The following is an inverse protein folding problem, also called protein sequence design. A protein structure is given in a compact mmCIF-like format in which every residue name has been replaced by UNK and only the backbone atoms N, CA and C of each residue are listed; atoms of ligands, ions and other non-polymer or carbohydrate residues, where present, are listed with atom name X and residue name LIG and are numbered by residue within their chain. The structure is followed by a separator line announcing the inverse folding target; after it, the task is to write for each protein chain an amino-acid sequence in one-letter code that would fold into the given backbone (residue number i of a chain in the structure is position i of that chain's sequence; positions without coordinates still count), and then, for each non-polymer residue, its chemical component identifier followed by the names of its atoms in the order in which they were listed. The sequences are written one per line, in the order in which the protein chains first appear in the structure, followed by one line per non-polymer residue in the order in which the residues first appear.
data_IF_842887344390
#
_entry.id   IF_842887344390
#
_cell.length_a   1.000
_cell.length_b   1.000
_cell.length_c   1.000
_cell.angle_alpha   90.00
_cell.angle_beta   90.00
_cell.angle_gamma   90.00
#
_symmetry.space_group_name_H-M   'P 1'
#
loop_
_entity.id
_entity.type
_entity.pdbx_description
1 polymer ?
#
# COMPACT_ATOMS: atom_id res chain seq x y z
N UNK A 1 -12.79 -29.68 -3.00
CA UNK A 1 -13.05 -29.44 -4.35
C UNK A 1 -12.04 -28.24 -5.41
N UNK A 2 -11.28 -27.74 -4.73
CA UNK A 2 -10.47 -26.56 -4.60
C UNK A 2 -9.02 -27.08 -5.35
N UNK A 3 -8.79 -28.74 -5.10
CA UNK A 3 -7.71 -29.19 -5.13
C UNK A 3 -7.01 -28.98 -6.81
N UNK A 4 -7.62 -28.59 -8.04
CA UNK A 4 -7.70 -28.71 -9.58
C UNK A 4 -7.11 -27.47 -10.02
N UNK A 5 -7.06 -26.23 -9.12
CA UNK A 5 -7.29 -25.20 -9.80
C UNK A 5 -5.96 -24.85 -10.63
N UNK A 6 -4.90 -24.93 -10.22
CA UNK A 6 -3.30 -24.46 -11.29
C UNK A 6 -3.39 -25.41 -12.94
N UNK A 7 -3.90 -27.11 -12.25
CA UNK A 7 -4.35 -27.55 -13.69
C UNK A 7 -5.18 -26.43 -14.70
N UNK A 8 -6.28 -26.06 -14.43
CA UNK A 8 -7.31 -25.50 -14.63
C UNK A 8 -6.67 -23.94 -15.24
N UNK A 9 -5.88 -23.64 -14.41
CA UNK A 9 -5.19 -22.41 -15.69
C UNK A 9 -4.04 -22.61 -16.61
N UNK A 10 -3.62 -23.50 -16.82
CA UNK A 10 -3.02 -24.47 -17.58
C UNK A 10 -3.65 -24.29 -18.78
N UNK A 11 -4.44 -24.95 -18.67
CA UNK A 11 -5.63 -25.50 -19.86
C UNK A 11 -6.01 -24.08 -20.35
N UNK A 12 -6.68 -22.86 -18.80
CA UNK A 12 -6.75 -21.82 -20.10
C UNK A 12 -5.80 -20.79 -20.83
N UNK A 13 -4.72 -20.75 -19.88
CA UNK A 13 -3.46 -20.61 -20.92
C UNK A 13 -3.40 -21.49 -22.03
N UNK A 14 -3.36 -22.73 -22.02
CA UNK A 14 -3.29 -23.21 -23.39
C UNK A 14 -4.56 -22.66 -24.88
N UNK A 15 -5.84 -22.78 -23.71
CA UNK A 15 -7.03 -22.28 -24.68
C UNK A 15 -6.66 -20.73 -25.15
N UNK A 16 -6.26 -20.48 -24.24
CA UNK A 16 -6.18 -18.49 -24.54
C UNK A 16 -5.20 -18.40 -26.10
N UNK A 17 -4.03 -19.27 -25.92
CA UNK A 17 -3.16 -19.24 -27.19
C UNK A 17 -3.99 -19.70 -28.29
N UNK A 18 -4.84 -20.73 -28.36
CA UNK A 18 -5.67 -21.20 -29.36
C UNK A 18 -6.84 -20.42 -29.72
N UNK A 19 -7.24 -19.39 -28.98
CA UNK A 19 -8.36 -18.04 -28.92
C UNK A 19 -7.52 -16.93 -29.93
N UNK A 20 -5.89 -17.12 -29.92
CA UNK A 20 -5.04 -16.46 -30.40
C UNK A 20 -5.33 -16.73 -31.85
N UNK A 21 -4.18 -17.47 -31.91
CA UNK A 21 -4.10 -18.26 -32.91
C UNK A 21 -5.52 -18.43 -34.38
N UNK A 22 -6.40 -18.31 -33.46
CA UNK A 22 -7.50 -18.50 -34.21
C UNK A 22 -8.64 -17.31 -34.83
N UNK A 23 -8.42 -16.09 -34.52
CA UNK A 23 -7.47 -14.65 -34.74
C UNK A 23 -9.49 -14.18 -33.56
N UNK A 24 -9.66 -14.53 -32.75
CA UNK A 24 -10.36 -14.46 -31.61
C UNK A 24 -10.12 -13.90 -30.71
N UNK A 25 -8.82 -12.91 -30.24
CA UNK A 25 -8.25 -12.25 -28.88
C UNK A 25 -8.85 -12.02 -27.90
N UNK A 26 -10.46 -11.33 -28.11
CA UNK A 26 -11.17 -10.90 -26.95
C UNK A 26 -11.50 -12.25 -26.28
N UNK A 27 -12.02 -13.68 -26.66
CA UNK A 27 -11.94 -14.59 -26.21
C UNK A 27 -11.13 -14.92 -25.26
N UNK A 28 -9.44 -14.75 -25.72
CA UNK A 28 -8.39 -15.16 -25.04
C UNK A 28 -8.13 -14.58 -24.25
N UNK A 29 -8.70 -13.05 -24.05
CA UNK A 29 -8.67 -11.84 -23.01
C UNK A 29 -9.50 -12.39 -21.83
N UNK A 30 -10.56 -12.56 -22.10
CA UNK A 30 -11.51 -12.79 -21.33
C UNK A 30 -11.55 -14.17 -20.32
N UNK A 31 -10.54 -15.74 -21.02
CA UNK A 31 -10.45 -16.30 -20.67
C UNK A 31 -9.01 -16.30 -19.36
N UNK A 32 -8.13 -15.53 -19.83
CA UNK A 32 -7.10 -15.47 -19.28
C UNK A 32 -7.42 -14.44 -17.66
N UNK A 33 -8.67 -12.92 -17.95
CA UNK A 33 -9.10 -12.46 -16.83
C UNK A 33 -9.68 -13.12 -16.29
N UNK A 34 -10.88 -14.27 -16.62
CA UNK A 34 -11.42 -15.20 -15.20
C UNK A 34 -10.56 -16.10 -14.88
N UNK A 35 -9.14 -16.41 -15.45
CA UNK A 35 -8.53 -17.06 -14.58
C UNK A 35 -7.54 -17.10 -13.34
N UNK A 36 -7.45 -15.40 -13.75
CA UNK A 36 -6.57 -14.59 -12.77
C UNK A 36 -7.42 -14.34 -11.32
N UNK A 37 -8.85 -14.25 -11.91
CA UNK A 37 -10.08 -13.87 -11.01
C UNK A 37 -10.08 -15.18 -10.00
N UNK A 38 -9.71 -16.57 -10.51
CA UNK A 38 -9.97 -17.63 -9.60
C UNK A 38 -9.04 -17.92 -8.86
N UNK A 39 -7.47 -17.38 -9.05
CA UNK A 39 -6.69 -17.61 -8.42
C UNK A 39 -5.72 -16.49 -7.79
N UNK A 40 -6.06 -15.69 -7.51
CA UNK A 40 -6.34 -14.21 -6.45
C UNK A 40 -5.53 -14.81 -5.61
N UNK A 41 -6.69 -15.61 -4.79
CA UNK A 41 -6.26 -15.54 -3.10
C UNK A 41 -5.19 -17.00 -3.26
N UNK A 42 -4.73 -17.88 -4.29
CA UNK A 42 -4.57 -19.33 -4.14
C UNK A 42 -3.26 -18.79 -4.92
N UNK A 43 -2.59 -18.17 -5.21
CA UNK A 43 -1.62 -17.66 -6.09
C UNK A 43 -1.62 -16.21 -7.20
N UNK A 44 -1.37 -15.27 -6.10
CA UNK A 44 -1.68 -13.67 -6.49
C UNK A 44 -0.06 -13.76 -7.51
N UNK A 45 0.70 -14.39 -7.38
CA UNK A 45 2.15 -13.58 -8.44
C UNK A 45 1.30 -14.43 -10.09
N UNK A 46 0.52 -15.72 -10.16
CA UNK A 46 0.37 -16.05 -11.67
C UNK A 46 -1.22 -15.79 -11.75
N UNK A 47 -1.88 -15.11 -10.79
CA UNK A 47 -3.09 -13.90 -11.59
C UNK A 47 -2.40 -12.71 -11.80
N UNK A 48 -1.28 -12.27 -11.66
CA UNK A 48 -0.11 -10.63 -12.12
C UNK A 48 -0.28 -11.22 -13.30
N UNK A 49 0.79 -12.41 -14.00
CA UNK A 49 1.06 -13.04 -14.81
C UNK A 49 -0.17 -13.05 -16.11
N UNK A 50 -1.19 -13.30 -15.21
CA UNK A 50 -2.65 -13.93 -16.52
C UNK A 50 -3.48 -12.52 -16.73
N UNK A 51 -3.12 -11.37 -15.70
CA UNK A 51 -3.72 -10.83 -16.28
C UNK A 51 -2.93 -9.20 -17.13
N UNK A 52 -1.77 -9.51 -16.84
CA UNK A 52 -0.69 -8.99 -17.84
C UNK A 52 -0.60 -9.30 -19.48
N UNK A 53 -0.56 -10.58 -19.06
CA UNK A 53 -1.05 -11.14 -20.78
C UNK A 53 -1.97 -10.67 -21.57
N UNK A 54 -3.94 -10.87 -20.54
CA UNK A 54 -4.80 -10.43 -21.08
C UNK A 54 -5.05 -8.72 -21.48
N UNK A 55 -4.26 -7.87 -20.53
CA UNK A 55 -3.96 -6.79 -20.95
C UNK A 55 -2.89 -6.35 -21.51
N UNK A 56 -2.21 -7.46 -22.28
CA UNK A 56 -0.92 -7.31 -23.73
C UNK A 56 -1.70 -7.57 -24.75
N UNK A 57 -3.24 -8.71 -25.12
CA UNK A 57 -4.22 -8.99 -26.12
C UNK A 57 -4.76 -7.90 -26.11
N UNK A 58 -5.29 -6.84 -25.19
CA UNK A 58 -5.82 -5.68 -25.41
C UNK A 58 -4.87 -4.75 -25.76
N UNK A 59 -3.97 -4.48 -25.36
CA UNK A 59 -2.62 -3.13 -25.95
C UNK A 59 -3.19 -3.62 -27.83
N UNK A 60 -2.66 -5.01 -27.67
CA UNK A 60 -2.15 -5.32 -29.34
C UNK A 60 -3.54 -4.86 -30.40
N UNK A 61 -4.68 -5.02 -29.76
CA UNK A 61 -6.11 -4.45 -30.33
C UNK A 61 -6.67 -3.51 -30.40
N UNK A 62 -5.44 -2.47 -29.98
CA UNK A 62 -5.66 -0.82 -29.04
C UNK A 62 -6.84 -0.72 -28.42
N UNK A 63 -7.28 -1.78 -27.43
CA UNK A 63 -8.51 -1.59 -26.44
C UNK A 63 -7.81 -1.37 -25.09
N UNK A 64 -7.82 0.17 -25.15
CA UNK A 64 -6.30 0.74 -24.12
C UNK A 64 -7.05 0.90 -22.83
N UNK A 65 -8.88 0.98 -22.79
CA UNK A 65 -9.45 1.20 -21.21
C UNK A 65 -9.59 -0.67 -21.31
N UNK A 66 -10.09 -1.36 -21.56
CA UNK A 66 -9.50 -2.82 -21.20
C UNK A 66 -8.14 -3.30 -20.61
N UNK A 67 -7.70 -3.11 -21.13
CA UNK A 67 -5.70 -3.16 -21.49
C UNK A 67 -5.78 -2.78 -19.85
N UNK A 68 -5.96 -1.04 -19.20
CA UNK A 68 -5.77 -0.71 -18.47
C UNK A 68 -7.05 -1.08 -17.05
N UNK A 69 -7.80 -1.64 -17.13
CA UNK A 69 -8.74 -2.59 -16.24
C UNK A 69 -7.41 -3.77 -15.62
N UNK A 70 -7.32 -4.50 -16.50
CA UNK A 70 -6.37 -5.47 -16.55
C UNK A 70 -5.17 -4.65 -15.56
N UNK A 71 -4.11 -4.16 -16.23
CA UNK A 71 -3.25 -3.53 -15.51
C UNK A 71 -3.21 -2.77 -13.62
N UNK A 72 -4.80 -2.44 -14.01
CA UNK A 72 -5.16 -1.75 -12.54
C UNK A 72 -5.11 -2.92 -11.36
N UNK A 73 -5.63 -4.01 -11.81
CA UNK A 73 -5.90 -6.10 -11.20
C UNK A 73 -4.51 -5.95 -10.60
N UNK A 74 -3.44 -6.24 -11.68
CA UNK A 74 -2.20 -6.45 -11.99
C UNK A 74 -1.14 -5.23 -11.01
N UNK A 75 -1.67 -4.03 -10.57
CA UNK A 75 -0.72 -3.24 -9.77
C UNK A 75 -1.50 -3.53 -8.51
N UNK A 76 -2.45 -3.31 -8.16
CA UNK A 76 -3.04 -3.83 -7.25
C UNK A 76 -2.74 -5.06 -5.93
N UNK A 77 -2.63 -5.83 -6.98
CA UNK A 77 -2.01 -7.46 -6.35
C UNK A 77 -0.43 -7.28 -6.03
N UNK A 78 0.11 -6.48 -7.32
CA UNK A 78 1.36 -6.24 -7.04
C UNK A 78 1.93 -5.33 -5.74
N UNK A 79 1.16 -4.78 -5.56
CA UNK A 79 1.45 -4.01 -4.07
C UNK A 79 1.11 -4.70 -2.82
N UNK A 80 -0.26 -5.83 -2.48
CA UNK A 80 -0.64 -6.82 -1.86
C UNK A 80 0.21 -7.75 -1.75
N UNK A 81 0.79 -7.89 -2.67
CA UNK A 81 1.93 -8.84 -2.22
C UNK A 81 3.53 -8.37 -2.01
N UNK A 82 3.24 -7.16 -1.39
CA UNK A 82 5.03 -6.41 -1.85
C UNK A 82 6.19 -6.43 -2.33
N UNK A 83 5.28 -6.62 -3.94
CA UNK A 83 6.26 -6.52 -5.37
C UNK A 83 6.73 -4.93 -5.76
N UNK A 84 7.33 -4.21 -4.75
CA UNK A 84 7.11 -2.80 -4.64
C UNK A 84 7.94 -2.56 -6.04
N UNK A 85 8.73 -2.48 -6.66
CA UNK A 85 9.96 -2.65 -7.75
C UNK A 85 8.65 -2.87 -9.07
N UNK A 86 8.17 -4.21 -9.24
CA UNK A 86 7.12 -4.19 -10.06
C UNK A 86 5.38 -3.42 -9.88
N UNK A 87 5.22 -3.03 -8.46
CA UNK A 87 4.42 -2.12 -8.76
C UNK A 87 4.53 -0.91 -9.51
N UNK A 88 5.58 -0.33 -8.81
CA UNK A 88 5.64 1.46 -9.63
C UNK A 88 6.02 1.01 -11.75
N UNK A 89 6.80 0.10 -11.88
CA UNK A 89 6.71 -0.27 -13.62
C UNK A 89 5.10 -0.25 -14.02
N UNK A 90 4.57 -1.00 -13.26
CA UNK A 90 3.17 -1.37 -13.68
C UNK A 90 2.58 0.16 -13.53
N UNK A 91 2.60 0.57 -12.79
CA UNK A 91 1.45 1.88 -12.37
C UNK A 91 1.77 2.77 -13.21
N UNK A 92 3.14 3.08 -13.79
CA UNK A 92 4.04 4.11 -14.72
C UNK A 92 2.99 3.43 -15.98
N UNK A 93 3.61 2.30 -16.48
CA UNK A 93 2.60 1.67 -17.73
C UNK A 93 1.47 2.35 -17.46
N UNK A 94 0.55 2.28 -16.56
CA UNK A 94 -1.02 2.60 -16.63
C UNK A 94 -0.83 4.42 -16.28
N UNK A 95 -0.44 5.30 -16.06
CA UNK A 95 0.16 6.02 -15.97
C UNK A 95 0.35 6.89 -17.18
N UNK A 96 0.57 6.14 -18.25
CA UNK A 96 1.45 6.52 -19.83
C UNK A 96 0.03 6.48 -20.20
N UNK A 97 -0.41 5.16 -20.10
CA UNK A 97 -2.16 4.84 -21.03
C UNK A 97 -2.68 5.76 -20.65
N UNK A 98 -3.24 6.62 -19.34
CA UNK A 98 -4.34 7.44 -18.64
C UNK A 98 -3.78 8.47 -19.29
N UNK A 99 -2.52 9.22 -19.58
CA UNK A 99 -2.40 10.72 -20.12
C UNK A 99 -2.38 10.40 -21.66
N UNK A 100 -2.21 9.06 -22.62
CA UNK A 100 -2.50 8.81 -23.81
C UNK A 100 -3.92 9.34 -24.17
N UNK A 101 -5.28 8.77 -23.72
CA UNK A 101 -6.15 8.63 -23.49
C UNK A 101 -6.89 10.19 -23.30
N UNK A 102 -6.22 10.65 -22.60
CA UNK A 102 -6.23 12.41 -21.95
C UNK A 102 -7.45 11.97 -20.59
N UNK A 103 -6.99 11.01 -19.95
CA UNK A 103 -7.88 11.00 -18.55
C UNK A 103 -6.64 11.26 -17.45
N UNK A 104 -6.57 12.81 -17.80
CA UNK A 104 -5.79 13.69 -16.57
C UNK A 104 -6.29 13.26 -15.31
N UNK A 105 -8.05 13.41 -14.78
CA UNK A 105 -7.66 13.15 -13.01
C UNK A 105 -7.22 12.09 -12.72
N UNK A 106 -7.79 11.04 -13.39
CA UNK A 106 -7.07 9.46 -13.39
C UNK A 106 -5.57 9.44 -13.02
N UNK A 107 -4.65 10.16 -13.72
CA UNK A 107 -3.06 10.18 -14.23
C UNK A 107 -2.97 10.56 -12.47
N UNK A 108 -3.75 11.81 -11.88
CA UNK A 108 -3.55 12.21 -10.75
C UNK A 108 -3.42 11.19 -9.58
N UNK A 109 -4.43 10.35 -9.53
CA UNK A 109 -4.47 9.37 -8.87
C UNK A 109 -2.98 8.39 -9.35
N UNK A 110 -3.24 7.77 -10.05
CA UNK A 110 -1.95 7.16 -10.52
C UNK A 110 -0.13 7.85 -9.82
N UNK A 111 -0.40 8.98 -9.89
CA UNK A 111 0.76 9.54 -9.16
C UNK A 111 0.96 9.11 -7.75
N UNK A 112 -0.21 9.38 -6.80
CA UNK A 112 -0.30 9.13 -5.76
C UNK A 112 0.07 8.22 -5.40
N UNK A 113 -0.65 6.90 -6.35
CA UNK A 113 -0.17 5.46 -6.18
C UNK A 113 1.13 4.94 -6.09
N UNK A 114 2.26 5.94 -7.32
CA UNK A 114 3.66 5.97 -7.71
C UNK A 114 4.02 6.33 -6.34
N UNK A 115 3.74 7.57 -5.49
CA UNK A 115 4.49 8.63 -4.42
C UNK A 115 4.54 7.37 -3.05
N UNK A 116 3.37 6.73 -3.46
CA UNK A 116 3.29 6.08 -1.92
C UNK A 116 4.19 4.78 -2.00
N UNK A 117 3.95 3.80 -3.64
CA UNK A 117 5.19 2.80 -3.75
C UNK A 117 6.80 3.20 -3.51
N UNK A 118 6.78 4.16 -4.07
CA UNK A 118 7.91 5.13 -3.84
C UNK A 118 8.72 5.11 -2.62
N UNK A 119 7.67 5.68 -1.59
CA UNK A 119 8.02 6.07 -0.36
C UNK A 119 8.33 4.78 0.83
N UNK A 120 7.13 3.57 0.43
CA UNK A 120 7.72 2.43 0.93
C UNK A 120 8.65 1.43 0.60
N UNK A 121 9.10 1.75 -0.65
CA UNK A 121 10.58 1.36 -1.14
C UNK A 121 11.93 2.31 -0.34
N UNK A 122 11.64 3.18 0.84
CA UNK A 122 12.36 4.31 1.12
C UNK A 122 12.97 5.04 -0.04
N UNK A 123 12.43 5.08 -1.54
CA UNK A 123 13.48 5.58 -2.30
C UNK A 123 12.62 7.29 -2.43
N UNK A 124 12.89 8.01 -2.02
CA UNK A 124 12.37 9.42 -1.78
C UNK A 124 12.90 10.38 -2.90
N UNK A 125 14.11 9.61 -3.59
CA UNK A 125 14.16 10.88 -4.77
C UNK A 125 13.38 10.02 -6.06
N UNK A 126 12.93 9.28 -5.78
CA UNK A 126 11.94 8.07 -6.76
C UNK A 126 10.51 8.90 -6.96
N UNK A 127 10.31 9.10 -5.82
CA UNK A 127 9.03 9.42 -5.37
C UNK A 127 8.86 10.82 -5.57
N UNK A 128 9.66 11.83 -4.97
CA UNK A 128 9.70 13.07 -5.44
C UNK A 128 9.31 13.68 -7.82
N UNK A 129 10.52 12.47 -8.08
CA UNK A 129 10.78 12.73 -9.68
C UNK A 129 9.81 12.09 -9.94
N UNK A 130 8.49 11.63 -9.61
CA UNK A 130 7.32 11.02 -9.93
C UNK A 130 6.34 12.11 -9.90
N UNK A 131 6.64 13.60 -9.14
CA UNK A 131 5.46 14.60 -9.09
C UNK A 131 6.49 15.15 -9.66
N UNK A 132 7.29 15.64 -9.88
CA UNK A 132 7.84 16.57 -10.66
C UNK A 132 7.76 16.00 -12.13
N UNK A 133 7.16 14.90 -12.58
CA UNK A 133 7.26 14.69 -13.69
C UNK A 133 5.72 14.59 -13.89
N UNK A 134 4.85 14.71 -12.90
CA UNK A 134 3.60 14.77 -13.70
C UNK A 134 3.58 16.29 -13.32
N UNK A 135 3.83 17.65 -13.22
CA UNK A 135 3.61 19.09 -13.66
C UNK A 135 3.74 19.38 -14.89
N UNK A 136 4.12 18.12 -15.87
CA UNK A 136 3.81 18.60 -17.36
C UNK A 136 1.99 17.97 -18.10
N UNK A 137 1.54 17.27 -16.49
CA UNK A 137 0.18 16.67 -17.17
C UNK A 137 -0.92 17.82 -16.34
N UNK A 138 -1.63 18.29 -17.97
CA UNK A 138 -2.51 19.39 -18.31
C UNK A 138 -3.39 19.20 -16.45
N UNK A 139 -3.70 20.29 -15.69
CA UNK A 139 -4.58 20.33 -14.66
C UNK A 139 -3.93 19.42 -13.16
N UNK A 140 -2.74 19.08 -13.46
CA UNK A 140 -2.05 18.64 -12.31
C UNK A 140 -1.66 19.80 -11.16
N UNK A 141 -0.81 20.98 -11.47
CA UNK A 141 -0.03 21.49 -10.95
C UNK A 141 -1.20 22.33 -9.66
N UNK A 142 -2.95 22.90 -10.67
CA UNK A 142 -3.70 23.04 -9.29
C UNK A 142 -4.74 22.68 -8.51
N UNK A 143 -4.48 20.96 -8.99
CA UNK A 143 -5.20 20.12 -8.52
C UNK A 143 -4.72 19.85 -6.62
N UNK A 144 -5.46 19.55 -5.85
CA UNK A 144 -5.90 19.06 -4.32
C UNK A 144 -4.37 17.48 -4.53
N UNK A 145 -4.83 17.17 -5.58
CA UNK A 145 -3.86 15.97 -5.62
C UNK A 145 -1.85 15.98 -5.55
N UNK A 146 -2.00 17.38 -6.04
CA UNK A 146 -0.84 18.22 -6.11
C UNK A 146 -0.33 18.65 -4.99
N UNK A 147 -1.09 19.50 -4.14
CA UNK A 147 -1.14 19.93 -2.73
C UNK A 147 -0.84 18.48 -1.76
N UNK A 148 -1.77 17.80 -1.74
CA UNK A 148 -1.43 16.84 -1.11
C UNK A 148 -0.26 16.13 -0.75
N UNK A 149 0.66 15.36 -2.58
CA UNK A 149 1.53 15.12 -2.82
C UNK A 149 3.03 15.92 -2.31
N UNK A 150 2.30 17.05 -2.33
CA UNK A 150 3.86 17.98 -1.58
C UNK A 150 3.93 18.32 -0.67
N UNK A 151 2.75 18.28 0.53
CA UNK A 151 2.92 18.22 1.62
C UNK A 151 3.08 16.99 2.44
N UNK A 152 2.94 15.48 1.69
CA UNK A 152 3.27 14.16 1.92
C UNK A 152 4.72 14.44 1.60
N UNK A 153 5.50 14.40 0.86
CA UNK A 153 6.72 14.71 0.22
C UNK A 153 7.76 15.50 1.51
N UNK A 154 7.01 16.55 1.88
CA UNK A 154 7.88 17.80 2.74
C UNK A 154 7.57 16.67 4.01
N UNK A 155 6.78 16.42 4.61
CA UNK A 155 6.40 15.46 6.27
C UNK A 155 7.35 14.53 5.63
N UNK A 156 7.27 13.93 5.46
CA UNK A 156 8.86 12.43 4.73
C UNK A 156 10.10 12.86 5.01
N UNK A 157 10.40 14.26 4.11
CA UNK A 157 12.05 14.89 4.55
C UNK A 157 12.00 15.49 5.93
N UNK A 158 11.09 15.85 6.11
CA UNK A 158 11.47 16.66 7.17
C UNK A 158 10.88 15.41 8.89
N UNK A 159 10.63 14.03 8.34
CA UNK A 159 10.74 12.62 9.12
C UNK A 159 9.44 13.22 10.17
N UNK A 160 8.13 14.23 9.68
CA UNK A 160 7.25 14.06 10.59
C UNK A 160 6.03 13.38 9.87
N UNK A 161 6.41 12.26 10.94
CA UNK A 161 4.71 11.10 11.13
C UNK A 161 3.84 11.91 11.35
N UNK A 162 3.54 12.75 12.30
CA UNK A 162 2.47 13.64 12.43
C UNK A 162 1.62 13.90 10.94
N UNK A 163 2.25 14.80 10.52
CA UNK A 163 1.71 15.66 8.81
C UNK A 163 1.74 14.13 7.71
N UNK A 164 2.68 13.25 7.67
CA UNK A 164 2.62 12.28 6.72
C UNK A 164 0.99 12.02 7.57
N UNK A 165 1.32 11.13 8.55
CA UNK A 165 0.07 10.59 8.76
C UNK A 165 -1.47 10.81 8.68
N UNK A 166 -1.62 12.21 8.79
CA UNK A 166 -2.77 13.16 8.59
C UNK A 166 -2.88 13.49 7.25
N UNK A 167 -1.88 13.85 6.40
CA UNK A 167 -1.87 13.78 4.97
C UNK A 167 -2.69 12.08 4.36
N UNK A 168 -2.08 10.82 4.77
CA UNK A 168 -2.72 9.93 4.32
C UNK A 168 -4.02 9.02 5.21
N UNK A 169 -4.02 9.77 5.95
CA UNK A 169 -5.71 9.93 6.54
C UNK A 169 -6.84 10.85 5.84
N UNK A 170 -6.75 11.74 4.69
CA UNK A 170 -7.46 12.79 4.03
C UNK A 170 -8.22 12.11 2.85
N UNK A 171 -9.49 11.98 2.60
CA UNK A 171 -10.30 11.71 2.15
C UNK A 171 -9.67 11.01 0.83
N UNK A 172 -8.84 12.31 0.28
CA UNK A 172 -7.98 12.17 -1.17
C UNK A 172 -6.82 10.57 -1.18
N UNK A 173 -6.20 9.88 -0.20
CA UNK A 173 -5.95 8.59 -0.02
C UNK A 173 -6.92 8.02 0.51
N UNK A 174 -7.53 7.52 1.25
CA UNK A 174 -8.72 6.96 2.40
C UNK A 174 -9.29 6.36 0.72
N UNK A 175 -10.07 7.29 -0.03
CA UNK A 175 -11.14 6.38 -0.95
C UNK A 175 -10.22 6.10 -1.96
N UNK A 176 -8.96 6.22 -2.04
CA UNK A 176 -8.15 5.10 -3.24
C UNK A 176 -8.29 3.67 -3.27
N UNK A 177 -8.12 2.76 -4.46
CA UNK A 177 -8.52 1.71 -3.98
C UNK A 177 -7.56 0.93 -2.34
N UNK A 178 -8.50 0.05 -2.07
CA UNK A 178 -7.85 -0.74 -0.68
C UNK A 178 -6.46 -0.69 -0.62
N UNK A 179 -6.03 -1.59 -1.28
CA UNK A 179 -4.58 -1.99 -1.31
C UNK A 179 -3.77 -0.72 -1.25
N UNK A 180 -3.82 0.67 -1.88
CA UNK A 180 -3.08 1.66 -1.83
C UNK A 180 -3.34 2.70 -0.94
N UNK A 181 -4.91 2.47 -0.53
CA UNK A 181 -5.39 3.22 0.72
C UNK A 181 -4.26 2.51 2.15
N UNK A 182 -4.25 1.48 2.18
CA UNK A 182 -3.41 0.49 2.78
C UNK A 182 -2.47 1.02 3.25
N UNK A 183 -1.60 0.86 2.05
CA UNK A 183 -0.31 1.23 1.89
C UNK A 183 -0.07 2.90 2.55
N UNK A 184 -1.17 3.67 2.65
CA UNK A 184 -1.01 5.01 2.64
C UNK A 184 -0.73 4.85 4.50
N UNK A 185 -1.79 4.02 4.50
CA UNK A 185 -2.27 4.22 5.99
C UNK A 185 -0.92 3.52 7.11
N UNK A 186 0.00 2.52 6.29
CA UNK A 186 1.00 1.69 6.66
C UNK A 186 2.88 2.54 6.75
N UNK A 187 2.40 3.92 6.19
CA UNK A 187 3.46 4.61 5.67
C UNK A 187 4.54 5.20 7.28
N UNK A 188 5.63 5.13 7.43
CA UNK A 188 6.47 5.63 8.05
C UNK A 188 7.47 6.34 7.84
N UNK A 189 7.98 7.58 7.98
CA UNK A 189 8.77 8.67 8.24
C UNK A 189 10.25 7.36 8.16
N UNK A 190 11.44 7.88 7.25
CA UNK A 190 12.53 6.85 7.62
C UNK A 190 13.31 7.87 9.09
N UNK A 191 13.76 7.14 10.20
CA UNK A 191 14.10 7.16 11.61
C UNK A 191 12.98 7.72 12.71
N UNK A 192 11.28 7.67 12.22
CA UNK A 192 10.12 7.37 12.81
C UNK A 192 10.27 6.34 13.42
N UNK A 193 10.72 4.80 13.48
CA UNK A 193 10.90 3.92 14.44
C UNK A 193 10.41 4.10 15.49
N UNK A 194 9.22 3.60 16.17
CA UNK A 194 8.69 4.19 17.61
C UNK A 194 9.55 4.01 18.63
N UNK A 195 9.86 4.96 19.51
CA UNK A 195 10.68 5.24 20.38
C UNK A 195 9.64 4.13 21.77
N UNK A 196 9.92 3.01 21.77
CA UNK A 196 9.28 1.77 22.49
C UNK A 196 9.96 2.97 23.53
N UNK A 197 8.94 3.60 24.47
CA UNK A 197 8.76 4.24 25.80
C UNK A 197 9.27 3.19 26.84
N UNK A 198 10.67 3.47 27.00
CA UNK A 198 10.91 2.59 28.32
C UNK A 198 10.43 3.11 29.11
N UNK A 199 9.54 2.00 29.93
CA UNK A 199 9.33 2.49 31.66
C UNK A 199 10.31 3.18 32.35
N UNK A 200 10.88 4.18 32.04
CA UNK A 200 11.79 5.14 33.44
C UNK A 200 10.77 5.40 34.94
N UNK A 201 11.47 3.72 35.48
CA UNK A 201 11.05 3.78 36.66
C UNK A 201 11.56 4.70 37.67
N UNK A 202 10.79 5.18 37.81
CA UNK A 202 10.84 6.55 38.70
C UNK A 202 12.08 6.46 39.91
N UNK A 203 12.82 7.37 40.07
CA UNK A 203 13.59 7.60 41.18
C UNK A 203 13.62 7.30 42.22
N UNK A 204 14.63 6.21 42.44
CA UNK A 204 15.43 6.31 43.80
C UNK A 204 16.57 7.21 44.15
N UNK A 205 15.92 8.08 45.06
CA UNK A 205 16.53 8.96 45.53
C UNK A 205 16.26 9.39 46.69
N UNK A 206 16.06 8.47 48.28
CA UNK A 206 15.84 9.08 49.61
C UNK A 206 17.09 8.37 50.50
N UNK A 207 18.04 8.80 50.03
CA UNK A 207 19.85 8.82 51.11
C UNK A 207 19.20 8.96 52.75
N UNK A 208 18.66 8.36 53.48
CA UNK A 208 18.63 8.92 55.22
C UNK A 208 19.61 7.23 55.55
N UNK A 209 20.01 7.91 57.05
CA UNK A 209 20.76 6.80 58.34
C UNK A 209 19.79 5.74 58.59
N UNK A 210 20.50 5.27 58.85
CA UNK A 210 20.20 4.29 60.13
C UNK A 210 21.19 4.22 61.44
N UNK A 211 20.90 4.24 62.88
CA UNK A 211 20.23 4.12 63.87
C UNK A 211 20.52 3.75 65.11
N UNK A 212 19.77 4.70 66.04
CA UNK A 212 20.87 4.05 67.60
C UNK A 212 19.39 4.11 68.53
N UNK A 213 18.98 3.26 68.99
CA UNK A 213 18.37 3.17 70.43
C UNK A 213 16.83 3.72 71.14
N UNK A 214 16.03 3.23 71.52
CA UNK A 214 15.33 2.97 72.95
C UNK A 214 13.97 2.84 72.74
N UNK A 215 13.37 1.58 73.19
CA UNK A 215 13.13 1.00 74.96
C UNK A 215 11.52 1.34 74.67
N UNK A 216 10.75 0.15 75.43
CA UNK A 216 9.67 0.09 76.41
C UNK A 216 8.61 0.13 75.63
N UNK A 217 7.58 -0.57 76.50
CA UNK A 217 6.36 -0.66 76.90
C UNK A 217 5.39 -0.37 75.98
N UNK A 218 3.67 -0.67 75.46
CA UNK A 218 2.94 -2.16 76.60
C UNK A 218 1.78 -1.74 75.78
N UNK A 219 1.13 -3.09 75.73
CA UNK A 219 -0.16 -3.05 75.94
C UNK A 219 -1.33 -2.65 74.76
N UNK A 220 -2.01 -3.38 74.30
CA UNK A 220 -3.93 -3.30 73.88
C UNK A 220 -4.28 -2.62 72.88
N UNK A 221 -5.53 -2.24 72.19
CA UNK A 221 -6.19 -3.49 71.85
C UNK A 221 -6.62 -3.58 70.66
N UNK A 222 -7.26 -4.86 70.28
CA UNK A 222 -9.11 -5.45 69.79
C UNK A 222 -9.41 -4.23 68.79
N UNK A 223 -9.20 -5.11 67.08
CA UNK A 223 -10.78 -4.59 66.81
C UNK A 223 -11.35 -6.04 65.34
N UNK A 224 -11.68 -7.00 65.47
CA UNK A 224 -12.27 -8.05 64.78
C UNK A 224 -12.63 -7.45 63.43
N UNK A 225 -12.72 -8.06 62.53
CA UNK A 225 -14.41 -8.45 61.51
C UNK A 225 -14.63 -7.34 60.62
N UNK A 226 -14.90 -8.04 59.43
CA UNK A 226 -14.91 -8.99 58.89
C UNK A 226 -16.02 -8.84 57.06
N UNK A 227 -15.36 -9.73 56.52
CA UNK A 227 -15.58 -10.69 54.88
C UNK A 227 -17.44 -10.84 55.09
N UNK A 228 -18.16 -10.12 54.50
CA UNK A 228 -18.87 -10.82 53.91
C UNK A 228 -19.20 -10.22 52.18
#
# INVERSE_FOLDING_TARGET
EMQRLPEAVQLIEKASMMYLENGTPDTAAIALERAGKLIENVSPEKAVQLYQQAASVFENEERLRQALEMLGKASRLLVRGRRLDEAALSLQKEKSIYKEIENYPTCYKKTIAQVLVHLHRNDYVAAERCVRESYSIPGFNGSEDCAALEQLLEGYDQQDQDQVSEVCNSPLFKYMDNDYAKLGLTLVVPGGGMKKKSPNAAQDKARGPAAVGSHADEEEDEYSGGLC
#
